data_IF_810395027613
#
_entry.id   IF_810395027613
#
_cell.length_a   1.000
_cell.length_b   1.000
_cell.length_c   1.000
_cell.angle_alpha   90.00
_cell.angle_beta   90.00
_cell.angle_gamma   90.00
#
_symmetry.space_group_name_H-M   'P 1'
#
loop_
_entity.id
_entity.type
_entity.pdbx_description
1 polymer ?
#
# COMPACT_ATOMS: atom_id res chain seq x y z
N UNK A 1 8.31 15.26 6.02
CA UNK A 1 7.16 14.64 6.46
C UNK A 1 6.36 13.31 5.45
N UNK A 2 6.66 12.55 6.50
CA UNK A 2 5.56 11.15 5.89
C UNK A 2 4.35 11.18 5.27
N UNK A 3 4.18 10.73 4.12
CA UNK A 3 2.65 11.29 3.51
C UNK A 3 2.13 9.60 3.29
N UNK A 4 0.67 9.54 3.59
CA UNK A 4 0.07 8.34 3.42
C UNK A 4 0.11 8.42 1.77
N UNK A 5 -0.17 7.14 1.55
CA UNK A 5 -0.15 6.30 0.64
C UNK A 5 -1.11 5.14 0.25
N UNK A 6 -2.09 5.29 -0.45
CA UNK A 6 -3.33 4.57 -0.84
C UNK A 6 -3.49 3.27 -1.08
N UNK A 7 -1.75 2.98 -1.87
CA UNK A 7 -1.32 1.31 -1.95
C UNK A 7 -0.55 0.70 -1.04
N UNK A 8 -0.25 1.47 -0.04
CA UNK A 8 0.90 0.73 1.07
C UNK A 8 -0.16 -0.14 1.82
N UNK A 9 0.81 -0.24 3.14
CA UNK A 9 -0.23 -1.00 4.26
C UNK A 9 0.18 -0.12 5.66
N UNK A 10 -0.42 -0.01 6.60
CA UNK A 10 -0.29 0.51 7.90
C UNK A 10 -0.76 -0.30 9.12
N UNK A 11 0.05 0.22 10.08
CA UNK A 11 -0.74 -0.56 11.48
C UNK A 11 -1.22 0.81 12.06
N UNK A 12 -2.50 1.03 12.02
CA UNK A 12 -3.11 1.99 12.90
C UNK A 12 -2.65 2.04 14.42
N UNK A 13 -2.26 2.95 15.02
CA UNK A 13 -2.03 3.02 16.55
C UNK A 13 -2.33 4.10 17.15
N UNK A 14 -2.72 3.57 18.59
CA UNK A 14 -3.10 4.55 19.44
C UNK A 14 -1.86 5.58 20.19
N UNK A 15 -2.25 6.57 20.81
CA UNK A 15 -1.09 7.30 21.57
C UNK A 15 -1.00 6.62 22.33
N UNK A 16 -1.36 5.52 23.09
CA UNK A 16 -0.99 4.86 24.12
C UNK A 16 0.43 3.47 23.41
N UNK A 17 0.13 3.52 21.90
CA UNK A 17 0.74 2.44 21.14
C UNK A 17 -0.13 1.09 20.86
N UNK A 18 -0.93 0.93 21.22
CA UNK A 18 -2.03 -0.06 20.81
C UNK A 18 -2.41 0.16 19.49
N UNK A 19 -1.94 -0.88 18.59
CA UNK A 19 -2.28 -1.51 17.74
C UNK A 19 -3.76 -1.94 17.45
N UNK A 20 -4.62 -1.09 16.82
CA UNK A 20 -6.35 -1.23 16.99
C UNK A 20 -6.70 -1.35 16.01
N UNK A 21 -5.86 -1.25 14.34
CA UNK A 21 -6.63 -1.67 13.35
C UNK A 21 -5.54 -1.64 11.82
N UNK A 22 -5.60 -1.93 11.05
CA UNK A 22 -4.76 -2.01 10.02
C UNK A 22 -5.19 -0.99 8.70
N UNK A 23 -4.86 -0.24 7.48
CA UNK A 23 -4.62 0.01 6.93
C UNK A 23 -4.26 -0.86 5.85
N UNK A 24 -4.82 -1.16 4.80
CA UNK A 24 -4.48 -2.22 3.42
C UNK A 24 -4.81 -1.91 2.15
N UNK A 25 -4.05 -1.38 1.39
CA UNK A 25 -4.50 -0.93 -0.16
C UNK A 25 -5.68 0.05 0.14
N UNK A 26 -5.60 1.23 1.32
CA UNK A 26 -7.07 1.94 1.60
C UNK A 26 -8.38 1.21 2.61
N UNK A 27 -8.02 -0.23 2.37
CA UNK A 27 -8.92 -1.12 3.44
C UNK A 27 -8.67 -1.00 4.53
N UNK A 28 -9.38 -0.33 5.71
CA UNK A 28 -9.25 0.05 7.12
C UNK A 28 -10.25 -1.39 8.01
N UNK A 29 -9.05 -2.13 8.53
CA UNK A 29 -9.24 -3.38 8.49
C UNK A 29 -9.18 -3.71 10.27
N UNK A 30 -10.24 -3.42 11.18
CA UNK A 30 -10.09 -3.29 12.38
C UNK A 30 -9.62 -4.58 13.01
N UNK A 31 -9.09 -4.75 14.28
CA UNK A 31 -8.44 -5.74 15.42
C UNK A 31 -9.71 -6.29 15.74
N UNK A 32 -9.61 -7.32 16.13
CA UNK A 32 -10.86 -8.17 16.91
C UNK A 32 -10.26 -8.25 18.38
N UNK A 33 -10.89 -7.79 19.44
CA UNK A 33 -10.28 -8.05 20.46
C UNK A 33 -10.85 -9.13 21.41
N UNK A 34 -11.23 -9.98 20.34
CA UNK A 34 -11.82 -11.59 21.29
C UNK A 34 -10.31 -12.56 20.69
N UNK A 35 -9.79 -12.19 19.92
CA UNK A 35 -8.75 -13.07 19.46
C UNK A 35 -7.29 -12.62 19.64
N UNK A 36 -7.21 -12.86 21.31
CA UNK A 36 -5.59 -12.84 22.14
C UNK A 36 -5.15 -13.85 21.51
N UNK A 37 -4.15 -13.71 20.35
CA UNK A 37 -2.96 -14.63 19.97
C UNK A 37 -3.03 -14.29 18.38
N UNK A 38 -4.20 -13.79 17.69
CA UNK A 38 -3.93 -13.88 16.05
C UNK A 38 -4.64 -12.63 15.39
N UNK A 39 -4.15 -11.88 14.80
CA UNK A 39 -4.63 -10.55 14.02
C UNK A 39 -5.68 -11.29 13.10
N UNK A 40 -7.02 -11.69 13.60
CA UNK A 40 -8.10 -12.09 12.49
C UNK A 40 -9.06 -10.29 12.47
N UNK A 41 -8.78 -10.04 11.32
CA UNK A 41 -9.18 -8.72 11.00
C UNK A 41 -10.64 -8.67 10.36
N UNK A 42 -11.66 -7.53 10.58
CA UNK A 42 -12.62 -7.96 10.09
C UNK A 42 -12.59 -6.68 9.20
N UNK A 43 -13.18 -6.94 8.09
CA UNK A 43 -13.45 -5.16 7.18
C UNK A 43 -14.63 -4.30 8.03
N UNK A 44 -13.53 -3.58 8.49
CA UNK A 44 -14.68 -2.13 9.47
C UNK A 44 -14.54 -1.11 8.27
N UNK A 45 -14.22 -0.48 7.18
CA UNK A 45 -14.42 0.61 6.61
C UNK A 45 -12.93 0.64 5.05
N UNK A 46 -13.40 1.61 4.44
CA UNK A 46 -11.91 2.33 3.51
C UNK A 46 -12.03 3.38 3.50
N UNK A 47 -10.52 3.77 2.88
CA UNK A 47 -9.86 5.06 3.05
C UNK A 47 -10.32 5.42 1.59
N UNK A 48 -11.73 6.69 1.59
CA UNK A 48 -11.76 7.46 0.28
C UNK A 48 -11.23 8.79 0.55
N UNK A 49 -11.37 8.97 -0.77
CA UNK A 49 -10.78 10.90 -1.09
C UNK A 49 -12.34 11.64 -1.13
N UNK A 50 -12.23 12.62 -0.03
CA UNK A 50 -13.42 13.27 -0.61
C UNK A 50 -13.22 14.35 -1.37
N UNK A 51 -14.47 15.46 -1.31
CA UNK A 51 -14.51 16.54 -2.29
C UNK A 51 -13.30 17.42 -2.10
N UNK A 52 -12.40 17.52 -1.52
CA UNK A 52 -11.45 18.85 -0.87
C UNK A 52 -10.06 17.99 -0.95
N UNK A 53 -10.19 16.70 -1.28
CA UNK A 53 -9.06 15.86 -1.97
C UNK A 53 -8.53 15.02 -0.18
N UNK A 54 -9.15 15.64 0.79
CA UNK A 54 -8.89 14.79 2.25
C UNK A 54 -9.03 13.29 1.76
N UNK A 55 -8.09 12.29 2.89
CA UNK A 55 -8.32 11.39 3.09
C UNK A 55 -8.95 11.16 4.01
N UNK A 56 -10.37 10.35 3.98
CA UNK A 56 -11.30 9.96 5.00
C UNK A 56 -11.43 8.63 5.10
N UNK A 57 -11.23 7.95 6.44
CA UNK A 57 -11.32 7.02 6.81
C UNK A 57 -12.95 6.58 6.71
N UNK A 58 -13.59 6.22 5.94
CA UNK A 58 -15.29 5.76 5.93
C UNK A 58 -15.61 4.77 6.86
N UNK A 59 -16.32 4.20 7.63
CA UNK A 59 -16.81 3.04 8.17
C UNK A 59 -17.86 3.00 7.86
N UNK A 60 -18.03 0.94 7.79
CA UNK A 60 -18.90 0.59 6.87
C UNK A 60 -20.15 0.31 7.84
N UNK A 61 -20.33 0.52 9.17
CA UNK A 61 -21.53 1.22 10.06
C UNK A 61 -20.64 2.36 11.02
N UNK A 62 -22.37 3.01 10.93
CA UNK A 62 -21.37 4.42 11.48
C UNK A 62 -20.91 5.83 10.90
N UNK A 63 -20.64 6.37 11.62
CA UNK A 63 -19.95 7.99 11.10
C UNK A 63 -18.34 7.83 10.75
N UNK A 64 -18.07 8.47 9.68
CA UNK A 64 -16.68 8.33 9.47
C UNK A 64 -15.95 8.27 10.23
N UNK A 65 -14.42 7.55 10.96
CA UNK A 65 -13.98 7.19 11.85
C UNK A 65 -12.94 8.87 12.02
N UNK A 66 -12.62 9.09 11.17
CA UNK A 66 -11.34 10.66 10.88
C UNK A 66 -10.92 10.67 9.69
N UNK A 67 -10.25 11.66 9.97
CA UNK A 67 -9.32 12.32 8.26
C UNK A 67 -7.90 11.92 8.79
N UNK A 68 -7.22 11.34 7.76
CA UNK A 68 -5.93 10.93 7.27
C UNK A 68 -4.83 12.43 6.71
N UNK A 69 -4.42 12.80 8.08
CA UNK A 69 -3.31 14.07 7.71
C UNK A 69 -1.66 13.66 7.64
N UNK A 70 -1.02 13.45 6.53
CA UNK A 70 0.03 13.19 6.42
C UNK A 70 0.31 11.47 7.05
N UNK A 71 0.69 11.65 7.87
CA UNK A 71 0.69 9.77 8.55
C UNK A 71 -0.22 9.77 9.56
N UNK A 72 -1.46 10.56 10.45
CA UNK A 72 -1.75 10.88 11.30
C UNK A 72 -3.43 10.71 11.13
N UNK A 73 -4.19 9.80 11.51
CA UNK A 73 -5.79 9.48 11.88
C UNK A 73 -5.91 10.44 12.76
N UNK A 74 -6.76 11.54 12.50
CA UNK A 74 -7.57 12.53 13.29
C UNK A 74 -8.84 11.85 13.30
N UNK A 75 -9.14 11.63 15.06
CA UNK A 75 -10.48 10.77 14.63
C UNK A 75 -11.86 12.29 14.48
N UNK A 76 -13.12 11.66 15.32
CA UNK A 76 -14.18 12.55 14.88
C UNK A 76 -13.96 13.21 16.67
N UNK A 77 -13.22 12.36 17.50
CA UNK A 77 -13.21 12.86 18.98
C UNK A 77 -11.90 13.22 19.15
N UNK A 78 -11.44 13.75 17.94
CA UNK A 78 -9.65 14.63 18.08
C UNK A 78 -8.54 14.12 18.70
N UNK A 79 -8.84 12.89 18.75
CA UNK A 79 -7.54 11.94 19.12
C UNK A 79 -6.96 11.75 17.67
N UNK A 80 -5.72 11.45 18.22
CA UNK A 80 -4.60 11.51 16.57
C UNK A 80 -3.61 9.91 17.15
N UNK A 81 -4.45 9.36 15.72
CA UNK A 81 -3.54 8.02 15.88
C UNK A 81 -2.84 8.08 14.86
N UNK A 82 -1.29 7.27 15.30
CA UNK A 82 -0.40 7.06 13.87
C UNK A 82 -0.36 6.20 13.21
N UNK A 83 -0.05 5.94 11.95
CA UNK A 83 0.26 5.33 11.13
C UNK A 83 2.07 4.80 10.85
N UNK A 84 1.67 3.61 11.00
CA UNK A 84 2.60 3.05 11.23
C UNK A 84 3.16 2.06 10.05
N UNK A 85 4.21 2.15 8.82
CA UNK A 85 4.11 1.36 7.96
C UNK A 85 4.48 -0.37 8.45
N UNK A 86 3.83 -1.05 7.77
CA UNK A 86 3.21 -2.33 7.90
C UNK A 86 4.75 -3.48 6.95
N UNK A 87 5.40 -3.63 8.11
CA UNK A 87 6.81 -4.26 6.76
C UNK A 87 6.30 -5.62 6.46
N UNK A 88 6.48 -5.72 5.58
CA UNK A 88 6.22 -7.25 4.69
C UNK A 88 5.04 -7.33 3.66
N UNK A 89 4.03 -5.87 4.28
CA UNK A 89 3.01 -6.00 3.11
C UNK A 89 3.00 -4.49 2.52
N UNK A 90 3.11 -4.01 2.07
CA UNK A 90 2.83 -2.63 1.49
C UNK A 90 4.22 -1.06 1.86
N UNK A 91 5.18 -1.71 2.84
CA UNK A 91 6.29 -0.57 2.68
C UNK A 91 6.78 0.00 1.18
N UNK A 92 6.48 0.95 0.73
CA UNK A 92 6.35 1.51 -0.41
C UNK A 92 8.02 1.25 -0.86
N UNK A 93 7.79 0.57 -1.86
CA UNK A 93 9.44 -0.17 -2.62
C UNK A 93 10.00 1.08 -3.32
N UNK A 94 11.32 1.76 -2.44
CA UNK A 94 11.82 2.72 -3.04
C UNK A 94 12.85 2.37 -3.48
N UNK A 95 13.45 1.24 -3.51
CA UNK A 95 14.71 0.65 -4.14
C UNK A 95 14.54 -0.06 -5.94
N UNK A 96 14.93 0.55 -6.75
CA UNK A 96 14.52 0.13 -7.81
C UNK A 96 14.87 -0.90 -8.64
N UNK A 97 16.10 -1.82 -7.87
CA UNK A 97 16.45 -3.00 -8.20
C UNK A 97 15.95 -3.89 -7.35
N UNK A 98 15.28 -3.25 -6.15
CA UNK A 98 14.55 -4.68 -5.38
C UNK A 98 12.76 -4.62 -6.45
N UNK A 99 12.75 -3.53 -6.51
CA UNK A 99 10.83 -3.40 -7.99
C UNK A 99 11.53 -4.49 -8.96
N UNK A 100 12.40 -4.37 -9.66
CA UNK A 100 13.08 -5.40 -11.12
C UNK A 100 12.94 -6.59 -10.55
N UNK A 101 13.43 -7.11 -9.28
CA UNK A 101 13.46 -8.32 -8.55
C UNK A 101 12.31 -8.53 -8.32
N UNK A 102 11.10 -7.99 -8.16
CA UNK A 102 9.69 -8.38 -8.14
C UNK A 102 9.11 -8.65 -9.08
N UNK A 103 9.53 -7.35 -10.09
CA UNK A 103 8.78 -7.93 -11.56
C UNK A 103 9.02 -9.78 -11.75
N UNK A 104 10.62 -9.69 -11.76
CA UNK A 104 11.19 -11.16 -12.49
C UNK A 104 10.43 -12.24 -11.44
N UNK A 105 10.42 -11.99 -9.89
CA UNK A 105 9.71 -13.22 -9.31
C UNK A 105 8.22 -12.80 -9.76
N UNK A 106 7.49 -12.14 -10.17
CA UNK A 106 6.12 -12.31 -10.48
C UNK A 106 6.31 -12.96 -11.64
N UNK A 107 6.79 -12.61 -12.68
CA UNK A 107 6.77 -13.62 -14.30
C UNK A 107 7.02 -15.40 -13.86
N UNK A 108 8.62 -15.21 -13.03
CA UNK A 108 8.42 -16.98 -13.10
C UNK A 108 7.30 -17.86 -11.65
N UNK A 109 6.57 -16.66 -10.98
CA UNK A 109 5.17 -17.11 -9.72
C UNK A 109 4.03 -16.97 -11.33
N UNK A 110 4.34 -16.74 -12.59
CA UNK A 110 3.12 -16.78 -13.49
C UNK A 110 3.36 -18.35 -13.95
N UNK A 111 4.91 -18.62 -14.52
CA UNK A 111 5.57 -19.41 -15.39
C UNK A 111 4.86 -21.02 -14.23
N UNK A 112 5.21 -21.14 -13.13
CA UNK A 112 4.86 -22.03 -11.89
C UNK A 112 3.76 -22.28 -11.29
N UNK A 113 2.44 -21.54 -11.84
CA UNK A 113 1.34 -21.59 -12.02
C UNK A 113 0.97 -20.71 -10.51
N UNK A 114 1.63 -20.59 -9.46
CA UNK A 114 1.52 -19.78 -8.01
C UNK A 114 1.12 -18.69 -8.01
N UNK A 115 -0.31 -18.74 -8.25
CA UNK A 115 -1.32 -17.68 -8.47
C UNK A 115 -0.97 -17.15 -7.24
N UNK A 116 -1.12 -17.67 -5.81
CA UNK A 116 -1.04 -17.05 -4.59
C UNK A 116 0.20 -15.97 -4.61
N UNK A 117 1.32 -16.47 -4.89
CA UNK A 117 2.39 -15.49 -4.81
C UNK A 117 2.17 -14.62 -6.21
N UNK A 118 1.45 -15.09 -7.31
CA UNK A 118 1.34 -13.49 -8.18
C UNK A 118 0.62 -12.51 -8.01
N UNK A 119 -0.39 -13.01 -6.88
CA UNK A 119 -1.43 -12.35 -5.92
C UNK A 119 -0.70 -10.89 -5.14
N UNK A 120 0.27 -11.89 -4.76
CA UNK A 120 1.11 -11.19 -3.20
C UNK A 120 2.15 -10.17 -4.16
N UNK A 121 2.99 -10.29 -5.32
CA UNK A 121 3.49 -9.88 -5.62
C UNK A 121 2.82 -8.34 -6.54
N UNK A 122 1.90 -8.56 -7.42
CA UNK A 122 0.92 -7.94 -7.61
C UNK A 122 1.07 -6.74 -6.43
N UNK A 123 0.32 -7.68 -5.70
CA UNK A 123 0.31 -6.17 -4.24
C UNK A 123 1.67 -5.31 -4.11
N UNK A 124 2.58 -5.77 -4.03
CA UNK A 124 3.27 -5.34 -3.79
C UNK A 124 4.38 -3.92 -4.58
N UNK A 125 3.80 -4.96 -6.25
CA UNK A 125 4.30 -4.02 -7.57
C UNK A 125 3.69 -2.74 -7.09
N UNK A 126 2.21 -2.83 -7.32
CA UNK A 126 1.26 -1.73 -7.33
C UNK A 126 1.39 -1.21 -6.30
N UNK A 127 2.54 -0.86 -5.14
CA UNK A 127 2.62 -0.03 -4.26
C UNK A 127 3.70 0.71 -4.51
N UNK A 128 4.40 0.28 -4.96
CA UNK A 128 6.05 0.70 -5.36
C UNK A 128 6.19 2.33 -5.21
N UNK A 129 7.50 2.62 -5.27
CA UNK A 129 7.68 4.41 -5.94
C UNK A 129 8.22 4.33 -7.63
N UNK A 130 8.10 2.65 -8.38
CA UNK A 130 8.17 2.60 -9.81
C UNK A 130 7.14 1.98 -10.04
N UNK A 131 7.08 2.14 -11.54
CA UNK A 131 6.29 1.48 -12.84
C UNK A 131 6.93 0.86 -13.95
N UNK A 132 6.59 0.07 -14.50
CA UNK A 132 6.99 -0.44 -15.76
C UNK A 132 6.59 0.84 -16.77
N UNK A 133 8.08 1.12 -17.69
CA UNK A 133 8.09 1.86 -18.27
C UNK A 133 6.71 2.37 -19.34
N UNK A 134 6.29 3.02 -19.56
CA UNK A 134 4.95 2.98 -20.23
C UNK A 134 5.39 2.95 -22.10
N UNK A 135 6.36 3.15 -22.49
CA UNK A 135 6.75 3.39 -23.56
C UNK A 135 7.74 2.01 -23.86
N UNK A 136 8.33 2.10 -23.54
CA UNK A 136 8.60 0.33 -23.83
C UNK A 136 8.25 -1.34 -23.24
N UNK A 137 7.73 -0.91 -22.42
CA UNK A 137 7.09 -2.13 -21.58
C UNK A 137 8.22 -2.87 -21.18
N UNK A 138 9.46 -2.53 -20.35
CA UNK A 138 10.63 -3.23 -20.58
C UNK A 138 11.17 -4.41 -21.69
N UNK A 139 10.52 -4.46 -22.58
CA UNK A 139 10.60 -5.43 -23.77
C UNK A 139 12.28 -5.20 -23.94
N UNK A 140 13.04 -6.20 -24.28
CA UNK A 140 14.27 -6.54 -24.49
C UNK A 140 14.61 -5.55 -25.48
N UNK A 141 14.06 -5.76 -26.59
CA UNK A 141 14.38 -4.76 -27.81
C UNK A 141 14.11 -3.46 -28.08
N UNK A 142 13.28 -2.77 -27.14
CA UNK A 142 13.15 -1.56 -27.12
C UNK A 142 12.95 -0.95 -25.98
N UNK A 143 14.00 -1.55 -25.27
CA UNK A 143 14.01 -0.90 -23.80
C UNK A 143 15.84 -0.35 -23.63
N UNK A 144 16.86 -1.06 -24.64
CA UNK A 144 17.96 -0.06 -24.72
C UNK A 144 18.34 1.37 -25.59
N UNK A 145 17.65 1.65 -25.89
CA UNK A 145 17.55 2.64 -26.72
C UNK A 145 16.45 3.72 -26.48
N UNK A 146 15.38 3.56 -25.10
CA UNK A 146 14.25 3.71 -25.04
C UNK A 146 14.78 5.14 -24.30
N UNK A 147 14.24 6.68 -24.64
CA UNK A 147 14.79 8.18 -24.15
C UNK A 147 13.88 8.18 -22.91
N UNK A 148 12.56 7.26 -22.65
CA UNK A 148 11.80 7.47 -21.54
C UNK A 148 12.28 7.00 -20.38
N UNK A 149 12.89 5.59 -20.21
CA UNK A 149 13.37 5.03 -19.04
C UNK A 149 14.81 5.17 -18.98
N UNK A 150 16.07 5.96 -20.47
CA UNK A 150 17.29 5.56 -20.35
C UNK A 150 17.63 4.36 -20.01
N UNK A 151 17.18 3.03 -20.69
CA UNK A 151 17.75 1.62 -20.60
C UNK A 151 17.45 1.16 -19.40
N UNK A 152 16.81 1.71 -18.62
CA UNK A 152 16.51 1.34 -17.41
C UNK A 152 14.81 0.49 -17.22
N UNK A 153 14.14 -0.08 -18.01
CA UNK A 153 12.85 -0.47 -18.59
C UNK A 153 11.77 0.00 -17.32
N UNK A 154 12.11 1.27 -16.35
CA UNK A 154 11.30 1.34 -15.16
C UNK A 154 11.37 2.71 -15.00
N UNK A 155 10.71 3.49 -14.80
CA UNK A 155 10.06 5.25 -14.42
C UNK A 155 9.90 5.11 -12.93
N UNK A 156 10.09 6.70 -12.34
CA UNK A 156 9.11 6.49 -11.07
C UNK A 156 7.77 6.82 -11.31
N UNK A 157 6.80 5.91 -10.22
CA UNK A 157 5.57 6.20 -10.39
C UNK A 157 4.71 7.70 -9.41
N UNK A 158 4.48 8.43 -10.49
CA UNK A 158 4.14 9.49 -10.36
C UNK A 158 3.38 10.01 -9.08
#
# INVERSE_FOLDING_TARGET
MARYVSAAAYEVRKPDGTVVARIIRGVYLQADPIHQGGFDPYYAGTVITGDNGERIVHMRIGPPLGVIEGRTLVTGSGERWELVDLPGLGSRVEDPDVFRNMLMRRELAIEMGDLRRVTWLDVQIESAAWMVCPDCGDRFGDRDDCPTCQGQGIVPDP
#
